data_IF_677751018760
#
_entry.id   IF_677751018760
#
_cell.length_a   1.000
_cell.length_b   1.000
_cell.length_c   1.000
_cell.angle_alpha   90.00
_cell.angle_beta   90.00
_cell.angle_gamma   90.00
#
_symmetry.space_group_name_H-M   'P 1'
#
loop_
_entity.id
_entity.type
_entity.pdbx_description
1 polymer ?
#
# COMPACT_ATOMS: atom_id res chain seq x y z
N UNK A 1 -4.25 -21.61 8.35
CA UNK A 1 -4.77 -22.36 7.22
C UNK A 1 -5.95 -22.77 7.10
N UNK A 2 -6.99 -22.83 6.78
CA UNK A 2 -8.45 -23.51 6.97
C UNK A 2 -8.72 -23.21 5.06
N UNK A 3 -8.72 -24.75 4.65
CA UNK A 3 -9.10 -25.09 3.36
C UNK A 3 -10.25 -24.87 3.35
N UNK A 4 -10.96 -23.46 2.46
CA UNK A 4 -12.30 -23.55 2.19
C UNK A 4 -12.80 -24.95 1.63
N UNK A 5 -13.99 -25.33 2.01
CA UNK A 5 -14.80 -26.49 1.26
C UNK A 5 -15.97 -25.65 1.10
N UNK A 6 -16.41 -25.62 -0.39
CA UNK A 6 -17.28 -24.70 -1.18
C UNK A 6 -16.95 -23.93 -2.40
N UNK A 7 -15.70 -23.50 -1.95
CA UNK A 7 -15.19 -22.90 -3.23
C UNK A 7 -15.79 -21.30 -3.82
N UNK A 8 -16.56 -20.86 -2.81
CA UNK A 8 -16.80 -19.42 -3.02
C UNK A 8 -15.61 -18.64 -3.11
N UNK A 9 -15.42 -18.17 -4.32
CA UNK A 9 -14.32 -17.08 -4.58
C UNK A 9 -14.66 -16.14 -3.83
N UNK A 10 -13.82 -15.01 -2.76
CA UNK A 10 -13.95 -13.46 -2.37
C UNK A 10 -13.14 -12.75 -3.29
N UNK A 11 -13.73 -11.91 -4.03
CA UNK A 11 -12.84 -11.06 -4.82
C UNK A 11 -12.87 -9.74 -3.51
N UNK A 12 -11.52 -9.18 -4.19
CA UNK A 12 -11.24 -8.55 -3.04
C UNK A 12 -11.24 -7.02 -3.69
N UNK A 13 -11.70 -6.14 -3.07
CA UNK A 13 -11.90 -4.60 -3.33
C UNK A 13 -10.59 -3.91 -2.27
N UNK A 14 -9.53 -3.51 -3.39
CA UNK A 14 -8.00 -3.19 -2.49
C UNK A 14 -8.27 -0.99 -2.23
N UNK A 15 -8.39 -0.70 -0.97
CA UNK A 15 -8.26 0.17 -0.97
C UNK A 15 -6.33 1.05 -1.00
N UNK A 16 -6.54 1.96 -0.82
CA UNK A 16 -5.27 2.83 -1.54
C UNK A 16 -3.98 2.67 -0.25
N UNK A 17 -4.10 2.01 1.05
CA UNK A 17 -3.23 1.78 1.87
C UNK A 17 -2.54 0.17 1.20
N UNK A 18 -3.50 -0.79 0.77
CA UNK A 18 -3.30 -1.71 -0.05
C UNK A 18 -2.53 -1.66 -1.08
N UNK A 19 -2.93 -0.70 -2.09
CA UNK A 19 -1.78 -0.28 -3.33
C UNK A 19 -0.95 0.11 -3.09
N UNK A 20 -0.55 1.16 -2.26
CA UNK A 20 0.90 1.61 -1.37
C UNK A 20 1.66 0.95 -0.70
N UNK A 21 0.98 -0.12 -0.28
CA UNK A 21 1.95 -0.94 0.77
C UNK A 21 2.36 -1.91 -0.03
N UNK A 22 1.59 -2.22 -1.17
CA UNK A 22 1.68 -2.91 -2.21
C UNK A 22 3.72 -3.18 -3.25
N UNK A 23 2.64 -1.20 -4.02
CA UNK A 23 4.07 -0.77 -4.73
C UNK A 23 5.42 -0.53 -3.69
N UNK A 24 5.45 -0.34 -2.58
CA UNK A 24 6.03 0.29 -1.38
C UNK A 24 6.49 -1.04 -0.69
N UNK A 25 6.64 -2.31 -1.42
CA UNK A 25 6.60 -3.57 0.12
C UNK A 25 7.78 -3.79 1.06
N UNK A 26 9.20 -3.09 0.62
CA UNK A 26 10.21 -2.94 1.66
C UNK A 26 10.51 -2.22 2.15
N UNK A 27 9.37 -0.78 2.02
CA UNK A 27 9.41 0.30 2.58
C UNK A 27 8.52 1.24 3.34
N UNK A 28 7.28 0.17 3.25
CA UNK A 28 5.93 0.56 4.06
C UNK A 28 5.76 -0.53 5.15
N UNK A 29 5.00 0.07 6.36
CA UNK A 29 4.89 -0.68 7.11
C UNK A 29 3.82 -1.78 7.29
N UNK A 30 2.93 -1.78 5.53
CA UNK A 30 1.94 -2.21 5.63
C UNK A 30 2.66 -3.10 4.24
N UNK A 31 3.48 -3.30 3.65
CA UNK A 31 3.77 -3.80 2.69
C UNK A 31 4.10 -5.11 2.35
N UNK A 32 4.37 -5.93 3.98
CA UNK A 32 3.95 -7.53 3.72
C UNK A 32 2.92 -7.70 3.56
N UNK A 33 2.19 -7.42 4.24
CA UNK A 33 0.53 -7.67 4.51
C UNK A 33 -0.15 -7.08 2.89
N UNK A 34 0.20 -6.24 2.27
CA UNK A 34 -0.33 -6.13 1.53
C UNK A 34 -0.21 -6.66 0.23
N UNK A 35 1.25 -7.47 -0.10
CA UNK A 35 1.64 -8.33 -0.83
C UNK A 35 1.00 -9.47 -0.15
N UNK A 36 1.27 -10.33 0.33
CA UNK A 36 0.27 -11.30 0.88
C UNK A 36 -1.76 -11.63 0.51
N UNK A 37 -2.21 -10.38 0.55
CA UNK A 37 -3.28 -9.93 0.28
C UNK A 37 -3.55 -9.78 -1.07
N UNK A 38 -2.69 -8.39 -1.75
CA UNK A 38 -2.60 -9.11 -3.27
C UNK A 38 -2.32 -10.06 -3.95
N UNK A 39 -1.53 -10.84 -4.02
CA UNK A 39 -1.03 -12.10 -4.28
C UNK A 39 -1.42 -13.20 -4.30
N UNK A 40 -2.42 -13.16 -3.67
CA UNK A 40 -4.10 -14.13 -2.91
C UNK A 40 -4.26 -14.33 -4.63
N UNK A 41 -4.44 -15.33 -4.74
CA UNK A 41 -5.31 -16.11 -6.53
C UNK A 41 -7.04 -15.16 -6.41
N UNK A 42 -7.39 -14.84 -5.69
CA UNK A 42 -8.87 -14.16 -5.51
C UNK A 42 -8.81 -12.95 -6.87
N UNK A 43 -9.99 -12.84 -7.17
CA UNK A 43 -9.90 -11.40 -8.44
C UNK A 43 -9.27 -10.25 -6.98
N UNK A 44 -9.01 -9.26 -7.96
CA UNK A 44 -8.55 -7.70 -7.40
C UNK A 44 -9.00 -6.98 -8.27
N UNK A 45 -9.87 -5.85 -7.52
CA UNK A 45 -10.64 -5.03 -7.84
C UNK A 45 -9.81 -3.49 -6.63
N UNK A 46 -10.02 -2.26 -7.29
CA UNK A 46 -10.08 -1.11 -6.80
C UNK A 46 -11.16 -0.25 -7.73
N UNK A 47 -10.97 1.15 -7.19
CA UNK A 47 -11.41 2.06 -8.10
C UNK A 47 -10.43 3.15 -9.11
N UNK A 48 -11.34 4.02 -9.62
CA UNK A 48 -10.63 4.96 -10.33
C UNK A 48 -10.27 6.05 -9.43
N UNK A 49 -10.88 6.08 -8.42
CA UNK A 49 -10.53 7.26 -7.59
C UNK A 49 -9.54 6.97 -6.13
N UNK A 50 -9.09 5.78 -5.89
CA UNK A 50 -8.35 5.19 -5.47
C UNK A 50 -6.89 4.71 -6.21
N UNK A 51 -7.39 4.60 -7.62
CA UNK A 51 -5.86 4.55 -8.36
C UNK A 51 -5.37 6.21 -8.44
N UNK A 52 -6.07 7.11 -8.45
CA UNK A 52 -5.88 8.54 -8.67
C UNK A 52 -5.00 8.97 -7.45
N UNK A 53 -5.67 8.40 -6.70
CA UNK A 53 -4.54 9.21 -5.07
C UNK A 53 -3.63 8.51 -5.14
N UNK A 54 -3.48 7.40 -5.29
CA UNK A 54 -2.26 6.65 -5.11
C UNK A 54 -1.05 6.77 -6.29
N UNK A 55 -1.18 6.70 -7.67
CA UNK A 55 -0.92 7.21 -8.78
C UNK A 55 -0.85 8.56 -9.48
N UNK A 56 -2.22 9.09 -9.07
CA UNK A 56 -2.28 10.46 -9.97
C UNK A 56 -3.16 10.14 -11.66
N UNK A 57 -3.51 10.93 -11.96
CA UNK A 57 -3.73 11.29 -13.58
C UNK A 57 -3.01 11.30 -14.37
N UNK A 58 -1.71 12.48 -14.33
CA UNK A 58 -0.81 12.54 -14.99
C UNK A 58 0.60 12.58 -14.75
N UNK A 59 0.51 12.65 -13.46
CA UNK A 59 1.99 11.78 -12.63
C UNK A 59 1.82 13.13 -11.66
N UNK A 60 1.36 12.48 -10.05
CA UNK A 60 1.83 13.24 -8.89
C UNK A 60 0.98 12.53 -8.02
N UNK A 61 0.75 11.60 -7.89
CA UNK A 61 -0.29 10.28 -6.81
C UNK A 61 1.20 10.58 -5.44
N UNK A 62 0.53 9.92 -4.48
CA UNK A 62 0.98 9.83 -2.96
C UNK A 62 2.19 9.00 -3.99
N UNK A 63 2.28 7.87 -4.45
CA UNK A 63 3.52 7.35 -4.49
C UNK A 63 4.43 8.01 -5.29
N UNK A 64 4.47 8.53 -6.16
CA UNK A 64 5.80 9.74 -7.19
C UNK A 64 6.18 9.93 -5.79
N UNK A 65 5.48 10.69 -4.90
CA UNK A 65 6.04 11.81 -4.07
C UNK A 65 6.75 11.05 -3.02
N UNK A 66 6.45 9.57 -2.28
CA UNK A 66 6.92 8.65 -1.51
C UNK A 66 8.11 8.49 -1.79
N UNK A 67 7.98 8.08 -3.19
CA UNK A 67 9.00 7.50 -3.54
C UNK A 67 10.48 8.29 -4.00
N UNK A 68 10.16 9.63 -4.64
CA UNK A 68 10.98 10.95 -4.46
C UNK A 68 11.75 11.38 -3.03
N UNK A 69 10.97 11.03 -1.97
CA UNK A 69 11.59 11.24 -0.75
C UNK A 69 12.48 10.08 -0.23
N UNK A 70 12.24 8.49 -0.62
CA UNK A 70 13.10 7.72 -0.15
C UNK A 70 14.27 7.99 -1.48
N UNK A 71 14.15 7.88 -2.16
CA UNK A 71 15.55 7.93 -3.71
C UNK A 71 16.26 9.29 -3.10
N UNK A 72 15.69 10.44 -2.57
CA UNK A 72 16.39 11.29 -2.00
C UNK A 72 17.51 10.96 -0.87
N UNK A 73 16.51 10.10 0.34
CA UNK A 73 17.09 9.96 1.54
C UNK A 73 18.63 9.03 0.85
N UNK A 74 18.16 7.76 -0.13
CA UNK A 74 19.15 7.23 -0.05
C UNK A 74 20.21 7.82 -1.11
N UNK A 75 20.27 8.69 -1.76
CA UNK A 75 21.10 10.14 -2.39
C UNK A 75 21.96 10.63 -1.17
N UNK A 76 20.65 11.33 -0.14
CA UNK A 76 21.22 11.95 1.11
C UNK A 76 22.54 10.48 1.87
N UNK A 77 21.91 9.99 1.86
CA UNK A 77 23.38 8.85 2.85
C UNK A 77 24.39 8.50 2.12
N UNK A 78 24.28 8.01 1.06
CA UNK A 78 25.36 8.03 -0.32
C UNK A 78 26.32 9.24 -0.12
N UNK A 79 26.21 10.62 -0.10
CA UNK A 79 26.31 11.66 -0.41
C UNK A 79 27.13 11.75 1.25
N UNK A 80 26.32 11.64 2.37
CA UNK A 80 27.19 11.80 3.79
C UNK A 80 28.21 11.11 3.72
N UNK A 81 28.36 9.94 3.36
CA UNK A 81 29.15 8.76 3.47
C UNK A 81 30.57 9.28 2.65
N UNK A 82 30.27 9.85 1.31
CA UNK A 82 31.02 10.86 0.73
C UNK A 82 32.13 12.04 1.54
N UNK A 83 31.00 12.44 1.87
CA UNK A 83 31.56 13.75 2.96
C UNK A 83 32.28 13.36 4.04
N UNK A 84 31.85 12.52 5.53
CA UNK A 84 32.12 11.92 6.16
C UNK A 84 32.24 10.28 6.28
N UNK A 85 33.28 9.49 6.03
CA UNK A 85 33.65 7.95 6.29
C UNK A 85 33.46 7.93 7.49
N UNK A 86 31.84 7.61 7.69
CA UNK A 86 31.99 7.32 9.56
C UNK A 86 30.72 6.71 9.23
N UNK A 87 30.56 5.51 9.83
CA UNK A 87 29.04 4.51 9.84
C UNK A 87 28.32 5.26 10.89
N UNK A 88 29.10 5.45 12.39
CA UNK A 88 28.16 6.00 13.23
C UNK A 88 27.65 7.36 12.96
N UNK A 89 28.35 8.39 11.92
CA UNK A 89 28.01 9.22 12.02
C UNK A 89 26.59 9.44 11.07
N UNK A 90 26.74 8.28 9.78
CA UNK A 90 25.76 8.04 8.78
C UNK A 90 24.57 7.49 9.83
N UNK A 91 24.78 6.72 11.09
CA UNK A 91 23.35 5.98 11.78
C UNK A 91 22.87 7.23 12.71
N UNK A 92 23.81 8.59 12.83
CA UNK A 92 22.97 9.48 13.64
C UNK A 92 22.07 10.57 13.11
N UNK A 93 22.36 10.68 11.77
CA UNK A 93 22.16 11.17 10.41
C UNK A 93 20.61 10.85 10.04
N UNK A 94 20.47 9.19 9.88
CA UNK A 94 19.54 8.82 9.06
C UNK A 94 18.65 8.42 10.47
N UNK A 95 18.32 8.61 11.59
CA UNK A 95 17.71 8.12 12.62
C UNK A 95 16.06 8.70 12.52
N UNK A 96 16.02 9.55 11.77
CA UNK A 96 14.50 9.67 11.63
C UNK A 96 14.03 9.57 10.13
N UNK A 97 14.80 9.03 9.35
CA UNK A 97 14.58 8.68 8.12
C UNK A 97 14.02 7.58 7.82
N UNK A 98 13.36 7.31 7.12
CA UNK A 98 12.40 6.18 6.25
C UNK A 98 13.42 5.12 6.18
N UNK A 99 14.63 5.25 5.59
CA UNK A 99 15.12 4.19 5.27
C UNK A 99 16.18 3.82 6.73
N UNK A 100 16.19 4.41 7.71
CA UNK A 100 16.81 3.89 8.79
C UNK A 100 17.31 2.20 9.11
N UNK A 101 16.21 1.70 9.07
CA UNK A 101 16.34 0.05 8.94
C UNK A 101 17.23 -0.60 8.02
N UNK A 102 16.97 0.53 6.30
CA UNK A 102 18.20 -0.15 5.25
C UNK A 102 19.44 0.27 5.39
N UNK A 103 19.72 1.22 6.32
CA UNK A 103 20.96 2.07 6.39
C UNK A 103 21.21 0.94 7.39
N UNK A 104 21.06 0.45 8.80
CA UNK A 104 21.82 0.08 9.59
C UNK A 104 21.58 -1.43 9.36
N UNK A 105 20.53 -2.32 8.13
CA UNK A 105 21.06 -3.91 7.35
C UNK A 105 21.93 -3.22 7.01
N UNK A 106 22.12 -2.25 6.06
CA UNK A 106 23.82 -2.19 5.36
C UNK A 106 24.97 -2.54 5.82
N UNK A 107 24.96 -0.67 7.01
CA UNK A 107 25.98 -1.10 7.68
C UNK A 107 26.73 -2.90 8.14
N UNK A 108 25.23 -3.19 8.68
CA UNK A 108 26.36 -4.50 9.43
C UNK A 108 26.28 -5.34 8.52
N UNK A 109 26.20 -5.79 6.96
CA UNK A 109 26.27 -6.46 5.99
C UNK A 109 27.39 -5.72 5.50
N UNK A 110 27.92 -4.59 5.72
CA UNK A 110 29.29 -4.10 5.43
C UNK A 110 30.37 -4.04 6.41
N UNK A 111 30.31 -4.14 7.24
CA UNK A 111 30.91 -4.30 8.82
C UNK A 111 31.42 -2.96 8.97
N UNK A 112 30.94 -1.99 8.63
CA UNK A 112 30.85 -0.49 9.00
C UNK A 112 32.11 -0.33 8.48
N UNK A 113 32.55 -1.04 6.98
CA UNK A 113 33.57 -0.22 6.13
C UNK A 113 32.65 0.79 5.34
N UNK A 114 33.42 2.19 5.31
CA UNK A 114 32.42 3.52 4.29
C UNK A 114 32.34 2.99 2.88
N UNK A 115 33.30 2.52 2.36
CA UNK A 115 33.21 2.08 0.82
C UNK A 115 32.40 0.95 0.66
N UNK A 116 32.32 0.00 1.49
CA UNK A 116 31.76 -1.09 1.37
C UNK A 116 29.98 -0.46 1.77
N UNK A 117 30.01 0.16 2.68
CA UNK A 117 28.44 0.72 3.07
C UNK A 117 27.63 1.58 1.45
N UNK A 118 28.67 2.32 1.29
CA UNK A 118 28.02 3.06 0.03
C UNK A 118 27.90 2.08 -0.93
N UNK A 119 28.49 1.04 -1.41
CA UNK A 119 28.37 0.41 -2.34
C UNK A 119 26.93 -0.51 -2.41
N UNK A 120 26.79 -1.16 -0.72
CA UNK A 120 25.79 -1.71 -0.51
C UNK A 120 24.42 -0.80 -0.33
N UNK A 121 24.16 0.34 -0.45
CA UNK A 121 23.35 1.86 -0.45
C UNK A 121 22.87 1.98 -2.15
N UNK A 122 24.17 1.84 -3.13
CA UNK A 122 23.61 2.05 -4.26
C UNK A 122 23.17 0.39 -4.92
N UNK A 123 23.50 -0.41 -4.31
CA UNK A 123 22.99 -1.57 -5.14
C UNK A 123 21.57 -1.69 -4.33
N UNK A 124 21.23 -1.07 -3.29
CA UNK A 124 19.71 -1.50 -2.33
C UNK A 124 18.87 -0.27 -3.14
N UNK A 125 19.35 0.74 -3.40
CA UNK A 125 18.31 2.26 -4.22
C UNK A 125 18.09 1.24 -5.18
N UNK A 126 19.02 0.94 -6.57
CA UNK A 126 18.70 0.34 -7.63
C UNK A 126 17.85 -0.98 -7.53
N UNK A 127 17.95 -1.70 -6.63
CA UNK A 127 17.07 -2.46 -6.19
C UNK A 127 15.24 -2.33 -5.77
N UNK A 128 15.48 -1.16 -5.06
CA UNK A 128 14.71 -0.72 -4.52
C UNK A 128 13.23 0.05 -6.18
N UNK A 129 14.22 0.93 -6.85
CA UNK A 129 13.27 1.60 -7.66
C UNK A 129 13.04 0.53 -9.08
N UNK A 130 14.16 -0.63 -9.42
CA UNK A 130 13.64 -1.64 -10.07
C UNK A 130 12.21 -2.31 -9.69
N UNK A 131 12.19 -2.56 -8.59
CA UNK A 131 10.81 -3.28 -7.69
C UNK A 131 9.95 -2.26 -7.39
N UNK A 132 10.21 -0.90 -7.71
CA UNK A 132 8.96 0.19 -7.59
C UNK A 132 8.59 -0.26 -9.31
N UNK A 133 9.42 -0.05 -10.00
CA UNK A 133 8.82 -0.17 -11.45
C UNK A 133 8.49 -1.36 -11.84
N UNK A 134 8.60 -2.84 -11.69
CA UNK A 134 8.17 -3.88 -11.58
C UNK A 134 6.50 -3.85 -11.03
N UNK A 135 6.62 -3.79 -9.61
CA UNK A 135 5.41 -3.67 -8.89
C UNK A 135 4.48 -2.74 -10.10
N UNK A 136 4.65 -1.41 -10.16
CA UNK A 136 3.59 -0.51 -10.87
C UNK A 136 2.97 -1.29 -12.32
N UNK A 137 4.08 -1.86 -13.12
CA UNK A 137 3.73 -2.82 -14.21
C UNK A 137 2.49 -3.31 -14.27
N UNK A 138 2.75 -4.11 -12.65
CA UNK A 138 1.87 -5.44 -11.98
C UNK A 138 0.39 -4.92 -11.61
N UNK A 139 0.53 -3.44 -11.01
CA UNK A 139 -0.96 -2.67 -10.86
C UNK A 139 -1.70 -2.51 -11.91
N UNK A 140 -0.49 -1.76 -12.63
CA UNK A 140 -1.32 -1.31 -14.42
C UNK A 140 -1.84 -2.38 -15.33
N UNK A 141 -1.59 -3.66 -15.30
CA UNK A 141 -2.14 -4.83 -15.46
C UNK A 141 -3.81 -5.03 -15.22
N UNK A 142 -4.51 -4.28 -15.64
CA UNK A 142 -5.95 -4.62 -15.47
C UNK A 142 -6.86 -6.09 -15.27
N UNK A 143 -5.94 -7.21 -16.13
CA UNK A 143 -6.07 -8.28 -15.44
C UNK A 143 -5.74 -8.89 -14.38
N UNK A 144 -4.80 -7.97 -14.12
CA UNK A 144 -4.24 -8.66 -12.75
C UNK A 144 -5.12 -7.63 -11.12
N UNK A 145 -5.45 -6.33 -11.82
CA UNK A 145 -6.44 -5.71 -10.86
C UNK A 145 -6.81 -4.92 -12.03
N UNK A 146 -8.07 -4.88 -11.67
CA UNK A 146 -9.30 -4.25 -12.50
C UNK A 146 -9.90 -2.90 -11.50
N UNK A 147 -10.20 -1.70 -12.54
CA UNK A 147 -10.22 -0.62 -12.03
C UNK A 147 -11.91 -0.50 -12.12
N UNK A 148 -12.59 0.03 -11.13
CA UNK A 148 -14.13 -0.02 -11.04
C UNK A 148 -14.03 1.24 -11.16
N UNK A 149 -15.09 2.04 -11.77
CA UNK A 149 -15.88 3.36 -11.45
C UNK A 149 -17.10 3.37 -11.36
N UNK A 150 -17.62 3.90 -10.15
CA UNK A 150 -18.84 4.02 -9.56
C UNK A 150 -19.57 4.89 -10.64
N UNK A 151 -20.70 4.30 -10.80
CA UNK A 151 -21.89 4.92 -11.74
C UNK A 151 -22.75 5.70 -11.03
N UNK A 152 -23.11 5.27 -9.94
CA UNK A 152 -24.35 5.86 -9.22
C UNK A 152 -23.73 6.68 -7.57
N UNK A 153 -24.91 7.93 -7.13
CA UNK A 153 -24.19 8.92 -5.97
C UNK A 153 -24.50 8.20 -5.00
N UNK A 154 -25.38 7.27 -4.59
CA UNK A 154 -25.90 6.76 -3.49
C UNK A 154 -26.15 7.53 -2.29
N UNK A 155 -26.46 8.87 -2.39
CA UNK A 155 -26.59 9.78 -0.87
C UNK A 155 -27.23 9.25 0.06
N UNK A 156 -28.05 8.04 0.38
CA UNK A 156 -28.94 7.75 1.54
C UNK A 156 -27.50 6.80 2.26
N UNK A 157 -27.01 5.91 0.82
CA UNK A 157 -25.67 5.04 1.91
C UNK A 157 -24.78 6.35 2.46
N UNK A 158 -24.46 7.19 1.60
CA UNK A 158 -23.66 7.87 2.16
C UNK A 158 -23.73 8.90 3.42
N UNK A 159 -25.21 9.20 3.74
CA UNK A 159 -25.40 9.72 4.83
C UNK A 159 -25.53 8.11 5.89
N UNK A 160 -26.00 7.30 5.72
CA UNK A 160 -25.75 6.10 6.29
C UNK A 160 -24.79 5.97 7.03
N UNK A 161 -23.50 6.04 6.64
CA UNK A 161 -22.60 5.92 6.98
C UNK A 161 -21.54 7.39 7.78
N UNK A 162 -22.31 8.34 8.15
CA UNK A 162 -22.34 9.55 9.02
C UNK A 162 -21.55 9.21 10.17
N UNK A 163 -21.01 7.74 10.66
CA UNK A 163 -19.82 7.73 11.52
C UNK A 163 -18.32 7.42 10.73
N UNK A 164 -18.28 7.83 9.84
CA UNK A 164 -16.97 7.69 9.40
C UNK A 164 -16.88 9.03 9.09
N UNK A 165 -15.49 9.76 10.08
CA UNK A 165 -15.63 11.02 9.62
C UNK A 165 -14.87 11.78 8.69
N UNK A 166 -14.19 11.16 7.96
CA UNK A 166 -13.28 11.35 6.80
C UNK A 166 -14.08 10.98 5.77
N UNK A 167 -14.77 11.97 4.39
CA UNK A 167 -15.25 11.66 3.33
C UNK A 167 -14.95 10.71 2.33
N UNK A 168 -13.54 11.06 2.41
CA UNK A 168 -12.84 10.17 1.03
C UNK A 168 -12.56 8.48 1.69
N UNK A 169 -12.75 8.53 3.05
CA UNK A 169 -13.25 6.76 3.35
C UNK A 169 -14.43 6.81 3.24
N UNK A 170 -15.35 7.44 2.70
CA UNK A 170 -16.82 7.34 2.53
C UNK A 170 -16.91 6.64 1.12
N UNK A 171 -15.78 7.78 0.48
CA UNK A 171 -15.99 7.27 -0.98
C UNK A 171 -15.41 5.95 -1.64
N UNK A 172 -14.28 5.44 -0.96
CA UNK A 172 -14.11 4.24 -0.77
C UNK A 172 -15.10 2.86 -0.28
N UNK A 173 -15.50 3.70 -0.07
CA UNK A 173 -17.14 2.26 0.71
C UNK A 173 -17.71 2.00 -0.78
N UNK A 174 -18.67 3.55 -0.72
CA UNK A 174 -19.73 3.68 -1.51
C UNK A 174 -18.68 3.19 -3.50
N UNK A 175 -17.75 3.20 -3.39
CA UNK A 175 -16.70 2.50 -5.16
C UNK A 175 -16.85 0.81 -4.83
N UNK A 176 -16.53 0.54 -3.35
CA UNK A 176 -16.83 -0.83 -3.58
C UNK A 176 -18.25 -1.66 -3.20
N UNK A 177 -19.32 -0.67 -2.51
CA UNK A 177 -20.84 -1.06 -2.58
C UNK A 177 -20.57 -0.80 -3.87
N UNK A 178 -21.02 0.09 -5.18
CA UNK A 178 -21.36 -0.16 -6.64
C UNK A 178 -20.51 -1.69 -7.16
N UNK A 179 -19.73 -1.70 -7.17
CA UNK A 179 -19.16 -3.15 -7.11
C UNK A 179 -19.70 -4.12 -6.73
N UNK A 180 -19.70 -4.27 -5.49
CA UNK A 180 -20.56 -5.32 -4.97
C UNK A 180 -22.04 -5.70 -5.40
N UNK A 181 -22.68 -4.93 -5.78
CA UNK A 181 -23.87 -4.86 -6.42
C UNK A 181 -24.25 -5.93 -7.80
N UNK A 182 -22.72 -5.99 -8.82
CA UNK A 182 -22.23 -6.91 -9.58
C UNK A 182 -21.71 -7.89 -9.51
N UNK A 183 -20.70 -8.00 -8.58
CA UNK A 183 -19.31 -9.14 -8.11
C UNK A 183 -19.60 -9.69 -6.51
N UNK A 184 -20.60 -10.80 -6.29
CA UNK A 184 -20.93 -11.07 -5.32
C UNK A 184 -20.25 -11.43 -4.36
N UNK A 185 -20.10 -11.24 -3.31
CA UNK A 185 -19.10 -11.89 -2.51
C UNK A 185 -17.66 -10.92 -2.02
N UNK A 186 -17.77 -9.99 -2.66
CA UNK A 186 -16.86 -9.13 -2.49
C UNK A 186 -16.63 -8.65 -0.67
N UNK A 187 -14.93 -8.35 -1.05
CA UNK A 187 -14.29 -8.22 0.66
C UNK A 187 -13.81 -7.03 0.37
N UNK A 188 -14.00 -5.63 0.72
CA UNK A 188 -13.21 -5.04 0.86
C UNK A 188 -12.06 -4.92 2.17
N UNK A 189 -10.48 -4.88 1.83
CA UNK A 189 -9.17 -4.80 2.11
C UNK A 189 -9.06 -2.88 2.65
N UNK A 190 -8.67 -2.78 3.78
CA UNK A 190 -7.82 -1.46 4.46
C UNK A 190 -6.89 -1.56 5.14
N UNK A 191 -6.22 -0.90 5.28
CA UNK A 191 -5.52 0.01 6.31
C UNK A 191 -5.90 0.97 7.65
N UNK A 192 -7.12 1.06 7.25
CA UNK A 192 -7.89 2.30 7.83
C UNK A 192 -8.69 1.73 9.12
N UNK A 193 -8.07 1.47 9.77
CA UNK A 193 -8.39 1.45 11.60
C UNK A 193 -9.57 2.00 11.78
N UNK A 194 -9.01 3.64 11.63
CA UNK A 194 -9.96 4.45 12.75
C UNK A 194 -11.05 4.97 11.78
N UNK A 195 -11.56 4.60 10.90
CA UNK A 195 -12.79 5.16 9.85
C UNK A 195 -13.41 3.53 9.68
N UNK A 196 -13.29 2.67 8.84
CA UNK A 196 -13.77 2.24 7.82
C UNK A 196 -13.32 0.70 9.03
N UNK A 197 -12.64 0.29 9.14
CA UNK A 197 -12.22 -0.90 9.90
C UNK A 197 -13.15 -1.11 11.73
N UNK A 198 -13.16 0.16 12.54
CA UNK A 198 -13.47 0.61 13.10
C UNK A 198 -15.09 1.00 13.45
N UNK A 199 -15.93 1.09 12.07
CA UNK A 199 -17.20 1.16 11.79
C UNK A 199 -17.79 -0.36 11.02
N UNK A 200 -17.17 -1.27 10.90
CA UNK A 200 -17.29 -2.45 9.90
C UNK A 200 -19.01 -2.62 10.31
N UNK A 201 -19.28 -2.71 11.18
CA UNK A 201 -20.96 -3.54 11.57
C UNK A 201 -21.54 -2.38 10.59
N UNK A 202 -21.50 -0.95 10.63
CA UNK A 202 -22.17 -0.04 9.61
C UNK A 202 -21.91 0.12 8.77
N UNK A 203 -20.84 -0.21 8.15
CA UNK A 203 -20.88 -0.49 6.92
C UNK A 203 -21.40 -1.29 6.07
N UNK A 204 -21.37 -2.88 6.81
CA UNK A 204 -22.05 -4.09 6.61
C UNK A 204 -23.36 -3.95 6.38
N UNK A 205 -23.93 -3.47 7.32
CA UNK A 205 -25.50 -3.09 7.35
C UNK A 205 -26.05 -2.21 6.37
N UNK A 206 -24.69 -1.59 5.87
CA UNK A 206 -25.57 -0.02 4.46
C UNK A 206 -25.25 -0.57 3.48
N UNK A 207 -24.39 -1.40 3.16
CA UNK A 207 -24.02 -1.55 2.02
C UNK A 207 -24.09 -3.08 1.54
N UNK A 208 -23.78 -3.59 0.01
CA UNK A 208 -23.99 -4.58 -0.44
C UNK A 208 -22.19 -5.78 -0.19
N UNK A 209 -21.18 -4.73 0.66
CA UNK A 209 -19.97 -5.54 1.01
C UNK A 209 -20.05 -6.48 1.86
N UNK A 210 -19.67 -7.88 1.30
CA UNK A 210 -20.23 -8.89 2.17
C UNK A 210 -18.80 -8.53 2.97
N UNK A 211 -17.57 -8.33 3.59
CA UNK A 211 -16.69 -8.29 4.13
C UNK A 211 -15.81 -7.03 4.27
N UNK A 212 -15.50 -7.09 5.69
CA UNK A 212 -14.50 -6.00 5.88
C UNK A 212 -13.41 -6.47 6.21
N UNK A 213 -12.11 -6.18 5.84
CA UNK A 213 -11.09 -6.83 6.48
C UNK A 213 -9.43 -5.81 6.86
N UNK A 214 -9.16 -5.73 7.99
CA UNK A 214 -7.71 -4.99 8.33
C UNK A 214 -6.48 -5.75 7.82
N UNK A 215 -6.03 -4.80 7.18
CA UNK A 215 -4.76 -5.45 6.48
C UNK A 215 -3.93 -6.02 7.65
N UNK A 216 -4.10 -5.46 9.02
CA UNK A 216 -3.02 -6.36 9.85
C UNK A 216 -3.45 -7.80 10.36
N UNK A 217 -3.95 -8.00 9.57
CA UNK A 217 -4.62 -9.44 10.10
C UNK A 217 -4.08 -10.35 8.92
N UNK A 218 -3.59 -9.79 8.01
CA UNK A 218 -3.36 -10.25 6.49
C UNK A 218 -2.03 -11.89 7.38
N UNK A 219 -1.79 -11.40 8.10
CA UNK A 219 -0.60 -12.11 8.66
C UNK A 219 -0.96 -12.93 9.51
N UNK A 220 -1.96 -13.29 10.71
CA UNK A 220 -2.83 -14.36 10.86
C UNK A 220 -3.24 -15.92 10.49
#
# INVERSE_FOLDING_TARGET
MRCRRGGVRLPYFHDSNVLIGYYFHAADGWGRAATCVFDDPELNYSSTFVWGECFGVENGGRCATIQKKIVREFRRAIAALKRDPSADALEAEVATWRIQGVVAEAIARAGREAAAIGKVLEEVKTCYEGECTRRLARLEDRAVLSLHRRRTDYPEIYRGLNAIDDPDDIEVVLDAHDLALCVPGLVLWTGDLGHIVRNRGRVLDTTAICDVRFLGDAHR
#
